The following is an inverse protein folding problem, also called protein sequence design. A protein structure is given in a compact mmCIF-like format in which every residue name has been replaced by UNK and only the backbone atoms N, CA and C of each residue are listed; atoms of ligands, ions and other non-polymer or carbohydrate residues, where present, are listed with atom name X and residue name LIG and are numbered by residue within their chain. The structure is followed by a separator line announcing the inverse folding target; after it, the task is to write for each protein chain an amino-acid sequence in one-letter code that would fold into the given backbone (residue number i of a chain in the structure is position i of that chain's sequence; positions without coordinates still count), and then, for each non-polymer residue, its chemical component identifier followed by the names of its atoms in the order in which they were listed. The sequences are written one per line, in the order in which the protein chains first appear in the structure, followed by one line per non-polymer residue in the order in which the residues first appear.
data_IF_528909239699
#
_entry.id   IF_528909239699
#
_cell.length_a   1.000
_cell.length_b   1.000
_cell.length_c   1.000
_cell.angle_alpha   90.00
_cell.angle_beta   90.00
_cell.angle_gamma   90.00
#
_symmetry.space_group_name_H-M   'P 1'
#
loop_
_entity.id
_entity.type
_entity.pdbx_description
1 polymer ?
#
# COMPACT_ATOMS: atom_id res chain seq x y z
N UNK A 1 -21.47 -38.27 -24.61
CA UNK A 1 -20.65 -37.67 -23.60
C UNK A 1 -20.91 -36.26 -24.03
N UNK A 2 -21.47 -35.40 -22.82
CA UNK A 2 -21.50 -34.00 -23.44
C UNK A 2 -20.75 -33.62 -22.31
N UNK A 3 -19.09 -33.37 -23.02
CA UNK A 3 -17.88 -32.19 -22.18
C UNK A 3 -18.96 -30.99 -21.68
N UNK A 4 -19.19 -30.56 -20.27
CA UNK A 4 -19.42 -29.29 -19.90
C UNK A 4 -17.70 -28.58 -19.39
N UNK A 5 -17.90 -27.80 -20.59
CA UNK A 5 -16.53 -26.75 -20.60
C UNK A 5 -17.01 -25.66 -20.20
N UNK A 6 -16.51 -25.69 -18.96
CA UNK A 6 -16.91 -24.24 -17.95
C UNK A 6 -16.43 -23.05 -18.22
N UNK A 7 -17.02 -22.09 -19.21
CA UNK A 7 -16.73 -20.68 -19.46
C UNK A 7 -16.23 -20.01 -18.32
N UNK A 8 -15.26 -20.19 -17.14
CA UNK A 8 -14.44 -19.33 -16.71
C UNK A 8 -14.57 -18.26 -17.09
N UNK A 9 -15.16 -17.19 -16.83
CA UNK A 9 -15.11 -15.46 -17.41
C UNK A 9 -13.36 -15.01 -17.51
N UNK A 10 -13.37 -14.96 -19.09
CA UNK A 10 -11.93 -14.23 -19.30
C UNK A 10 -11.80 -13.18 -18.24
N UNK A 11 -10.73 -12.75 -17.47
CA UNK A 11 -9.83 -12.16 -17.68
C UNK A 11 -9.38 -10.84 -17.62
N UNK A 12 -10.60 -9.93 -16.52
CA UNK A 12 -10.18 -8.77 -16.33
C UNK A 12 -9.19 -8.71 -15.30
N UNK A 13 -8.28 -7.65 -15.23
CA UNK A 13 -7.20 -7.19 -14.22
C UNK A 13 -8.31 -6.72 -13.23
N UNK A 14 -7.95 -7.67 -12.13
CA UNK A 14 -9.28 -6.79 -10.48
C UNK A 14 -8.02 -6.06 -9.94
N UNK A 15 -8.21 -5.06 -9.04
CA UNK A 15 -7.71 -4.39 -8.66
C UNK A 15 -7.86 -4.11 -7.10
N UNK A 16 -7.14 -4.19 -5.86
CA UNK A 16 -7.30 -3.62 -4.46
C UNK A 16 -7.37 -2.25 -4.33
N UNK A 17 -8.36 -1.67 -4.25
CA UNK A 17 -8.84 0.01 -4.47
C UNK A 17 -9.02 0.05 -2.44
N UNK A 18 -7.71 1.10 -1.82
CA UNK A 18 -8.22 1.48 -0.74
C UNK A 18 -7.59 3.03 -1.06
N UNK A 19 -9.06 3.55 0.00
CA UNK A 19 -9.11 5.13 0.04
C UNK A 19 -9.58 5.63 1.31
N UNK A 20 -9.10 6.48 1.52
CA UNK A 20 -9.01 7.09 3.15
C UNK A 20 -9.00 8.26 3.34
N UNK A 21 -10.06 9.04 4.27
CA UNK A 21 -9.92 10.71 4.14
C UNK A 21 -9.69 11.10 5.84
N UNK A 22 -9.24 12.43 5.05
CA UNK A 22 -8.69 13.62 6.57
C UNK A 22 -9.45 14.98 6.47
N UNK A 23 -9.96 14.93 7.92
CA UNK A 23 -10.99 15.71 7.93
C UNK A 23 -12.32 16.23 7.92
N UNK A 24 -13.27 16.55 7.64
CA UNK A 24 -14.46 16.51 8.11
C UNK A 24 -15.17 17.58 7.15
N UNK A 25 -16.10 17.46 6.20
CA UNK A 25 -16.60 18.05 5.48
C UNK A 25 -17.38 19.29 5.79
N UNK A 26 -17.69 19.04 7.25
CA UNK A 26 -18.99 19.59 7.88
C UNK A 26 -18.43 20.43 8.93
N UNK A 27 -16.81 19.75 9.50
CA UNK A 27 -16.14 20.40 10.84
C UNK A 27 -15.43 22.11 10.10
N UNK A 28 -16.05 23.14 10.99
CA UNK A 28 -15.28 24.16 10.45
C UNK A 28 -14.18 24.58 10.94
N UNK A 29 -13.60 23.61 12.17
CA UNK A 29 -12.34 23.82 12.34
C UNK A 29 -11.49 22.95 11.65
N UNK A 30 -11.63 22.39 10.60
CA UNK A 30 -10.97 22.15 9.63
C UNK A 30 -10.62 23.24 8.97
N UNK A 31 -9.26 22.96 8.27
CA UNK A 31 -9.32 24.16 6.74
C UNK A 31 -9.57 23.46 5.80
N UNK A 32 -9.40 21.69 5.71
CA UNK A 32 -9.30 20.93 4.66
C UNK A 32 -9.60 19.74 4.80
N UNK A 33 -10.73 18.83 3.60
CA UNK A 33 -10.93 18.10 3.40
C UNK A 33 -10.22 17.14 2.48
N UNK A 34 -9.34 16.04 2.50
CA UNK A 34 -9.03 15.45 1.97
C UNK A 34 -8.89 14.45 1.31
N UNK A 35 -9.19 13.70 0.58
CA UNK A 35 -9.30 12.33 -0.03
C UNK A 35 -8.19 11.87 -0.68
N UNK A 36 -7.61 10.63 -0.02
CA UNK A 36 -6.25 9.90 -1.25
C UNK A 36 -6.46 8.31 -0.62
N UNK A 37 -5.74 8.13 -1.88
CA UNK A 37 -5.57 6.30 -1.76
C UNK A 37 -4.90 5.77 -3.02
N UNK A 38 -4.64 4.34 -3.12
CA UNK A 38 -4.20 3.60 -4.35
C UNK A 38 -4.92 2.30 -4.71
N UNK A 39 -4.58 2.35 -5.54
CA UNK A 39 -5.02 1.42 -6.19
C UNK A 39 -3.98 -0.31 -6.93
N UNK A 40 -3.36 -1.11 -6.59
CA UNK A 40 -3.14 -2.48 -6.55
C UNK A 40 -3.22 -3.13 -7.46
N UNK A 41 -2.73 -3.74 -8.54
CA UNK A 41 -2.80 -5.49 -9.05
C UNK A 41 -3.03 -6.07 -8.12
N UNK A 42 -4.16 -7.19 -8.15
CA UNK A 42 -4.37 -8.37 -6.85
C UNK A 42 -3.13 -8.92 -6.99
N UNK A 43 -2.70 -9.38 -7.45
CA UNK A 43 -1.44 -10.47 -8.06
C UNK A 43 -0.11 -9.53 -7.51
N UNK A 44 0.15 -8.62 -7.08
CA UNK A 44 1.24 -7.90 -6.80
C UNK A 44 1.42 -7.74 -4.96
N UNK A 45 0.45 -8.17 -4.63
CA UNK A 45 0.19 -7.91 -2.87
C UNK A 45 1.39 -8.66 -2.24
N UNK A 46 1.88 -10.12 -2.45
CA UNK A 46 2.69 -10.37 -1.91
C UNK A 46 4.22 -10.02 -2.01
N UNK A 47 4.24 -9.31 -3.47
CA UNK A 47 5.75 -8.62 -3.64
C UNK A 47 5.60 -7.34 -3.15
N UNK A 48 4.57 -6.57 -2.73
CA UNK A 48 4.52 -5.31 -2.23
C UNK A 48 4.59 -5.51 -0.58
N UNK A 49 4.08 -6.71 0.19
CA UNK A 49 4.39 -7.07 1.57
C UNK A 49 5.96 -7.31 2.09
N UNK A 50 6.25 -8.06 1.01
CA UNK A 50 7.59 -8.57 0.74
C UNK A 50 8.75 -7.03 0.73
N UNK A 51 8.24 -6.43 -0.06
CA UNK A 51 9.29 -4.34 -0.27
C UNK A 51 8.66 -3.66 1.38
N UNK A 52 8.01 -4.42 1.56
CA UNK A 52 7.80 -3.47 2.97
C UNK A 52 8.47 -4.14 4.04
N UNK A 53 8.12 -5.42 4.51
CA UNK A 53 9.44 -6.01 5.48
C UNK A 53 10.79 -5.38 5.81
N UNK A 54 11.73 -5.07 4.95
CA UNK A 54 12.39 -4.23 4.71
C UNK A 54 12.53 -2.84 5.41
N UNK A 55 11.47 -1.96 5.68
CA UNK A 55 11.32 -1.12 5.92
C UNK A 55 10.81 -1.20 7.71
N UNK A 56 9.37 -1.97 7.58
CA UNK A 56 10.06 -2.53 9.18
C UNK A 56 10.78 -2.96 9.76
N UNK A 57 11.56 -3.60 9.50
CA UNK A 57 12.76 -4.32 9.54
C UNK A 57 13.57 -3.53 10.55
N UNK A 58 13.84 -1.65 10.14
CA UNK A 58 14.11 -0.50 10.73
C UNK A 58 13.55 -0.73 12.10
N UNK A 59 12.90 -0.65 12.41
CA UNK A 59 11.87 -0.39 13.58
C UNK A 59 11.50 -1.54 14.53
N UNK A 60 11.85 -2.78 13.81
CA UNK A 60 11.22 -4.20 14.46
C UNK A 60 12.21 -5.31 14.17
N UNK A 61 13.38 -5.49 14.36
CA UNK A 61 14.12 -6.62 13.36
C UNK A 61 14.10 -7.50 13.49
N UNK A 62 13.27 -8.02 14.97
CA UNK A 62 13.28 -9.50 15.44
C UNK A 62 11.53 -9.63 15.09
N UNK A 63 10.68 -9.03 14.45
CA UNK A 63 9.70 -9.06 14.32
C UNK A 63 9.34 -8.05 13.76
N UNK A 64 9.31 -8.23 12.00
CA UNK A 64 9.21 -6.95 11.53
C UNK A 64 7.19 -7.11 10.93
N UNK A 65 6.48 -7.78 11.21
CA UNK A 65 5.39 -8.30 10.60
C UNK A 65 4.62 -7.30 11.82
N UNK A 66 5.09 -7.37 13.24
CA UNK A 66 4.66 -7.05 13.90
C UNK A 66 4.24 -5.23 13.85
N UNK A 67 4.96 -4.48 13.08
CA UNK A 67 5.09 -3.17 12.58
C UNK A 67 3.91 -2.87 12.05
N UNK A 68 2.91 -1.83 12.21
CA UNK A 68 1.79 -1.41 11.66
C UNK A 68 2.02 0.16 11.02
N UNK A 69 2.07 0.24 9.88
CA UNK A 69 2.40 1.46 9.38
C UNK A 69 1.16 2.38 9.56
N UNK A 70 0.09 2.70 10.37
CA UNK A 70 -0.53 3.96 10.51
C UNK A 70 -0.51 4.91 10.46
N UNK A 71 -1.30 5.85 9.89
CA UNK A 71 -0.76 7.42 9.65
C UNK A 71 -0.80 7.63 10.78
N UNK A 72 -2.19 8.00 11.48
CA UNK A 72 -2.60 8.37 12.60
C UNK A 72 -1.70 8.58 13.48
N UNK A 73 -1.07 7.40 13.96
CA UNK A 73 -0.29 7.22 15.36
C UNK A 73 0.94 7.77 14.80
N UNK A 74 1.39 7.47 13.63
CA UNK A 74 2.94 7.57 13.05
C UNK A 74 2.89 9.22 13.08
N UNK A 75 2.03 10.30 12.66
CA UNK A 75 1.94 11.49 12.65
C UNK A 75 2.39 12.04 14.19
N UNK A 76 1.32 11.28 14.97
CA UNK A 76 0.82 11.95 16.29
C UNK A 76 1.88 11.19 17.41
N UNK A 77 3.14 10.79 16.42
CA UNK A 77 3.77 9.97 17.66
C UNK A 77 3.25 9.14 19.35
N UNK A 78 1.91 8.41 18.68
CA UNK A 78 1.53 7.48 19.84
C UNK A 78 1.86 6.11 20.13
N UNK A 79 1.71 5.22 20.78
CA UNK A 79 1.76 4.22 21.06
C UNK A 79 3.54 4.19 20.65
N UNK A 80 3.44 2.86 20.25
CA UNK A 80 5.14 2.70 19.72
C UNK A 80 5.84 3.55 19.25
N UNK A 81 4.98 4.25 18.42
CA UNK A 81 5.87 5.44 17.53
C UNK A 81 6.25 6.98 18.58
N UNK A 82 5.78 6.60 19.86
CA UNK A 82 6.07 7.77 20.56
C UNK A 82 7.52 7.97 20.98
N UNK A 83 8.34 6.63 20.74
CA UNK A 83 9.75 6.87 20.99
C UNK A 83 10.35 7.10 19.74
N UNK A 84 10.12 6.95 18.59
CA UNK A 84 10.95 7.06 17.23
C UNK A 84 10.81 8.57 16.62
N UNK A 85 11.87 9.31 16.21
CA UNK A 85 11.78 10.25 16.26
C UNK A 85 11.09 10.68 14.87
N UNK A 86 10.38 12.09 14.69
CA UNK A 86 9.25 12.25 13.60
C UNK A 86 9.45 12.40 12.19
N UNK A 87 11.55 12.50 12.06
CA UNK A 87 11.71 12.56 10.88
C UNK A 87 11.82 10.90 10.24
N UNK A 88 12.53 9.70 11.05
CA UNK A 88 12.24 8.54 10.51
C UNK A 88 10.76 8.03 10.64
N UNK A 89 9.97 8.77 11.18
CA UNK A 89 8.42 8.30 10.89
C UNK A 89 8.35 9.03 9.73
N UNK A 90 8.07 9.92 9.19
CA UNK A 90 7.97 10.72 8.02
C UNK A 90 8.93 9.95 6.92
N UNK A 91 10.24 9.62 7.20
CA UNK A 91 10.71 8.93 6.13
C UNK A 91 10.07 7.37 5.46
N UNK A 92 9.83 6.81 6.78
CA UNK A 92 9.18 5.51 6.56
C UNK A 92 7.77 5.55 5.39
N UNK A 93 6.73 6.61 5.63
CA UNK A 93 5.92 7.20 5.36
C UNK A 93 6.44 7.12 3.15
N UNK A 94 7.34 7.91 2.91
CA UNK A 94 8.26 8.03 2.18
C UNK A 94 8.49 6.97 1.24
N UNK A 95 9.05 6.11 2.08
CA UNK A 95 9.35 4.89 0.59
C UNK A 95 8.44 3.90 0.61
N UNK A 96 6.97 3.97 1.74
CA UNK A 96 5.79 2.78 1.42
C UNK A 96 5.18 3.69 0.32
N UNK A 97 5.24 4.75 0.43
CA UNK A 97 4.51 5.62 -1.03
C UNK A 97 5.18 5.27 -1.97
N UNK A 98 6.76 5.18 -1.81
CA UNK A 98 7.79 5.23 -2.65
C UNK A 98 7.42 3.69 -3.71
N UNK A 99 6.97 2.57 -2.77
CA UNK A 99 6.60 1.28 -3.68
C UNK A 99 5.64 1.32 -4.24
N UNK A 100 4.40 1.91 -3.60
CA UNK A 100 3.04 2.12 -4.56
C UNK A 100 3.26 3.05 -5.60
N UNK A 101 4.29 3.52 -5.65
CA UNK A 101 4.84 4.38 -6.93
C UNK A 101 5.65 3.98 -8.25
N UNK A 102 6.27 2.89 -8.07
CA UNK A 102 6.87 1.67 -9.05
C UNK A 102 6.42 0.08 -8.97
N UNK A 103 4.84 -0.15 -8.78
CA UNK A 103 4.40 -1.33 -8.91
C UNK A 103 5.01 -2.25 -9.95
N UNK A 104 5.61 -2.95 -10.06
CA UNK A 104 6.17 -3.96 -10.47
C UNK A 104 6.20 -4.00 -12.33
N UNK A 105 7.41 -3.53 -12.95
CA UNK A 105 6.90 -3.65 -14.77
C UNK A 105 6.02 -5.27 -14.93
N UNK A 106 5.01 -4.99 -15.96
CA UNK A 106 4.18 -5.77 -15.99
C UNK A 106 5.30 -6.58 -17.05
N UNK A 107 5.35 -8.41 -16.56
CA UNK A 107 6.17 -9.45 -17.17
C UNK A 107 5.65 -9.71 -18.47
N UNK A 108 5.00 -8.93 -19.02
CA UNK A 108 4.33 -9.20 -20.82
C UNK A 108 5.81 -8.82 -21.54
N UNK A 109 6.72 -9.99 -22.04
CA UNK A 109 7.77 -9.82 -23.24
C UNK A 109 6.94 -8.92 -24.43
N UNK A 110 7.67 -7.98 -24.08
CA UNK A 110 7.69 -6.88 -25.39
C UNK A 110 8.06 -7.93 -27.02
N UNK A 111 7.02 -8.31 -27.54
CA UNK A 111 7.00 -9.10 -28.32
C UNK A 111 7.52 -8.12 -29.41
N UNK A 112 8.67 -7.70 -29.61
CA UNK A 112 9.74 -6.76 -31.02
C UNK A 112 8.89 -8.14 -32.18
N UNK A 113 8.41 -7.20 -32.81
CA UNK A 113 7.99 -7.64 -34.22
C UNK A 113 8.95 -7.10 -35.40
N UNK A 114 9.57 -8.20 -35.84
CA UNK A 114 10.16 -8.30 -36.74
C UNK A 114 10.18 -7.47 -38.19
#
# INVERSE_FOLDING_TARGET
MRSVRLYGHLGVPVHLLYLDESGHSHDPSTDFFVLAGFSIFERSTHWLEAAIDPIAARFNPLNPEAIEFHGAPMRGGKEYWKAIAPAQRAQAVVDIIGLLANPQPSSTPSRRRL
#
